data_IF_798703710301
#
_entry.id   IF_798703710301
#
_cell.length_a   1.000
_cell.length_b   1.000
_cell.length_c   1.000
_cell.angle_alpha   90.00
_cell.angle_beta   90.00
_cell.angle_gamma   90.00
#
_symmetry.space_group_name_H-M   'P 1'
#
loop_
_entity.id
_entity.type
_entity.pdbx_description
1 polymer ?
#
# COMPACT_ATOMS: atom_id res chain seq x y z
N UNK A 1 -5.97 19.77 33.66
CA UNK A 1 -6.21 19.14 32.65
C UNK A 1 -5.30 18.99 31.67
N UNK A 2 -4.91 20.56 31.15
CA UNK A 2 -4.09 20.27 30.12
C UNK A 2 -2.23 20.16 30.09
N UNK A 3 -1.48 19.98 31.26
CA UNK A 3 -0.41 19.50 31.43
C UNK A 3 -0.06 17.47 31.05
N UNK A 4 -1.50 16.94 31.47
CA UNK A 4 -1.19 15.58 31.57
C UNK A 4 -1.37 14.59 29.70
N UNK A 5 -1.99 16.09 29.17
CA UNK A 5 -2.24 15.67 27.81
C UNK A 5 -1.28 15.96 27.02
N UNK A 6 -0.09 17.28 27.58
CA UNK A 6 0.96 17.21 26.48
C UNK A 6 2.20 16.31 27.03
N UNK A 7 2.26 15.66 28.07
CA UNK A 7 2.84 14.33 28.42
C UNK A 7 2.19 13.03 27.38
N UNK A 8 1.58 13.04 26.87
CA UNK A 8 0.60 11.67 26.59
C UNK A 8 1.00 11.67 25.29
N UNK A 9 0.89 13.23 24.60
CA UNK A 9 1.09 13.45 22.95
C UNK A 9 2.87 14.23 22.63
N UNK A 10 3.37 14.07 23.37
CA UNK A 10 5.06 15.06 23.53
C UNK A 10 5.55 14.16 21.59
N UNK A 11 5.17 12.42 21.54
CA UNK A 11 5.38 12.30 19.93
C UNK A 11 4.51 13.51 18.48
N UNK A 12 3.65 13.58 19.39
CA UNK A 12 2.62 14.07 18.05
C UNK A 12 3.17 15.55 17.90
N UNK A 13 3.67 14.96 16.13
CA UNK A 13 4.20 16.85 15.73
C UNK A 13 2.90 18.07 15.63
N UNK A 14 3.25 19.09 16.26
CA UNK A 14 2.75 20.27 16.26
C UNK A 14 3.31 21.45 15.95
N UNK A 15 3.78 21.20 14.49
CA UNK A 15 3.93 22.30 13.53
C UNK A 15 2.77 22.70 13.09
N UNK A 16 2.84 23.96 13.22
CA UNK A 16 1.38 24.39 12.47
C UNK A 16 1.68 23.98 10.61
N UNK A 17 0.53 23.40 10.32
CA UNK A 17 0.64 22.85 8.94
C UNK A 17 -0.03 23.92 7.86
N UNK A 18 0.97 24.73 7.18
CA UNK A 18 0.78 25.72 6.12
C UNK A 18 0.13 25.45 4.66
N UNK A 19 -0.39 24.21 5.35
CA UNK A 19 -1.09 23.28 3.99
C UNK A 19 -2.45 23.21 4.19
N UNK A 20 -3.21 23.69 2.80
CA UNK A 20 -4.70 23.59 3.29
C UNK A 20 -5.34 21.97 3.40
N UNK A 21 -6.69 22.10 4.05
CA UNK A 21 -7.03 20.31 3.87
C UNK A 21 -7.19 19.61 3.29
N UNK A 22 -7.50 21.02 2.07
CA UNK A 22 -7.80 20.03 0.26
C UNK A 22 -6.33 19.41 0.22
N UNK A 23 -5.90 20.14 0.25
CA UNK A 23 -4.00 19.45 -0.43
C UNK A 23 -3.78 18.54 0.20
N UNK A 24 -4.01 18.52 1.79
CA UNK A 24 -4.03 16.97 2.39
C UNK A 24 -4.40 15.84 2.08
N UNK A 25 -5.93 16.18 1.98
CA UNK A 25 -7.02 15.06 1.65
C UNK A 25 -6.98 14.43 -0.24
N UNK A 26 -6.33 15.31 -0.95
CA UNK A 26 -5.39 15.41 -2.10
C UNK A 26 -4.32 14.50 -2.02
N UNK A 27 -3.31 14.80 -1.55
CA UNK A 27 -2.22 13.82 -1.12
C UNK A 27 -2.64 12.77 -0.53
N UNK A 28 -3.30 12.60 0.64
CA UNK A 28 -3.72 10.92 0.67
C UNK A 28 -4.40 10.24 -0.01
N UNK A 29 -5.67 10.70 -1.21
CA UNK A 29 -6.05 9.96 -2.13
C UNK A 29 -4.78 9.46 -3.10
N UNK A 30 -4.25 9.90 -3.31
CA UNK A 30 -3.17 10.13 -4.02
C UNK A 30 -1.95 8.75 -3.86
N UNK A 31 -1.56 9.01 -2.61
CA UNK A 31 -0.93 7.90 -1.92
C UNK A 31 -1.60 6.38 -1.94
N UNK A 32 -2.60 7.03 -1.39
CA UNK A 32 -3.04 5.59 -1.33
C UNK A 32 -3.78 4.90 -2.62
N UNK A 33 -3.79 5.60 -3.71
CA UNK A 33 -4.22 4.68 -4.87
C UNK A 33 -2.58 4.42 -5.69
N UNK A 34 -1.81 5.00 -5.79
CA UNK A 34 -0.22 5.16 -5.56
C UNK A 34 0.16 3.76 -4.89
N UNK A 35 -0.55 3.96 -3.95
CA UNK A 35 0.18 2.47 -2.97
C UNK A 35 -0.27 1.24 -3.46
N UNK A 36 -1.68 1.25 -3.74
CA UNK A 36 -2.69 0.00 -4.25
C UNK A 36 -2.22 -0.38 -5.22
N UNK A 37 -2.06 0.38 -6.17
CA UNK A 37 -1.30 0.02 -7.67
C UNK A 37 -0.08 -0.43 -7.72
N UNK A 38 1.13 -0.08 -6.75
CA UNK A 38 2.47 -0.81 -7.07
C UNK A 38 2.57 -2.04 -6.49
N UNK A 39 1.62 -1.37 -5.08
CA UNK A 39 1.61 -3.20 -4.17
C UNK A 39 1.13 -4.12 -5.26
N UNK A 40 0.00 -4.00 -5.59
CA UNK A 40 -0.77 -5.23 -6.47
C UNK A 40 -0.43 -5.48 -7.35
N UNK A 41 0.79 -4.48 -8.10
CA UNK A 41 1.25 -4.63 -9.71
C UNK A 41 2.21 -6.26 -9.82
N UNK A 42 2.68 -6.47 -8.65
CA UNK A 42 3.45 -7.99 -8.62
C UNK A 42 2.57 -9.04 -8.75
N UNK A 43 0.78 -9.02 -8.05
CA UNK A 43 0.43 -10.54 -8.66
C UNK A 43 -0.59 -10.15 -9.86
N UNK A 44 -0.66 -8.55 -10.42
CA UNK A 44 -1.39 -9.04 -11.95
C UNK A 44 0.13 -9.31 -12.88
N UNK A 45 1.57 -9.52 -12.66
CA UNK A 45 2.40 -9.51 -13.46
C UNK A 45 2.27 -11.17 -13.24
N UNK A 46 1.93 -11.99 -12.02
CA UNK A 46 2.14 -13.17 -12.08
C UNK A 46 0.91 -13.79 -12.27
N UNK A 47 -0.44 -13.40 -12.07
CA UNK A 47 -1.36 -14.00 -12.77
C UNK A 47 -1.37 -13.69 -14.46
N UNK A 48 -1.15 -12.70 -15.06
CA UNK A 48 -0.63 -12.53 -16.60
C UNK A 48 0.02 -13.51 -17.18
N UNK A 49 1.64 -13.92 -16.24
CA UNK A 49 2.47 -14.44 -16.97
C UNK A 49 1.83 -16.15 -16.76
N UNK A 50 1.18 -16.62 -15.84
CA UNK A 50 0.88 -17.97 -15.73
C UNK A 50 -0.67 -18.20 -16.64
N UNK A 51 -1.48 -17.18 -16.21
CA UNK A 51 -2.47 -17.84 -17.11
C UNK A 51 -3.21 -17.61 -18.77
N UNK A 52 -2.01 -16.16 -18.82
CA UNK A 52 -1.93 -15.56 -20.37
C UNK A 52 -3.32 -15.04 -20.31
N UNK A 53 -3.78 -14.65 -19.48
CA UNK A 53 -5.14 -13.58 -19.05
C UNK A 53 -5.45 -12.29 -19.21
N UNK A 54 -5.71 -11.53 -19.23
CA UNK A 54 -6.03 -9.76 -18.91
C UNK A 54 -6.45 -9.55 -18.01
N UNK A 55 -7.88 -10.28 -17.23
CA UNK A 55 -8.22 -10.26 -16.70
C UNK A 55 -8.26 -9.66 -15.18
N UNK A 56 -8.99 -8.73 -14.91
CA UNK A 56 -8.96 -8.13 -13.39
C UNK A 56 -9.49 -9.04 -12.44
N UNK A 57 -8.53 -9.89 -11.32
CA UNK A 57 -9.05 -10.43 -10.32
C UNK A 57 -8.84 -9.55 -8.75
N UNK A 58 -9.77 -10.07 -8.16
CA UNK A 58 -9.91 -9.06 -6.90
C UNK A 58 -9.07 -9.34 -5.77
N UNK A 59 -9.13 -11.28 -5.83
CA UNK A 59 -8.51 -11.95 -4.81
C UNK A 59 -7.58 -13.29 -5.37
N UNK A 60 -6.31 -13.58 -4.54
CA UNK A 60 -5.62 -14.47 -5.02
C UNK A 60 -6.38 -16.09 -4.94
N UNK A 61 -7.09 -16.36 -4.59
CA UNK A 61 -8.24 -17.51 -5.06
C UNK A 61 -8.51 -17.65 -6.49
N UNK A 62 -8.21 -16.62 -7.28
CA UNK A 62 -8.30 -17.44 -8.85
C UNK A 62 -7.41 -17.91 -8.95
N UNK A 63 -6.41 -17.85 -8.70
CA UNK A 63 -5.13 -19.43 -9.25
C UNK A 63 -5.97 -20.18 -8.90
N UNK A 64 -6.70 -20.88 -7.68
CA UNK A 64 -7.27 -22.19 -7.50
C UNK A 64 -8.13 -22.23 -7.74
N UNK A 65 -8.88 -21.33 -8.37
CA UNK A 65 -10.50 -21.41 -9.58
C UNK A 65 -10.25 -21.74 -10.63
N UNK A 66 -8.65 -21.33 -11.12
CA UNK A 66 -8.66 -21.88 -12.58
C UNK A 66 -7.52 -23.20 -12.46
N UNK A 67 -7.67 -23.89 -11.62
CA UNK A 67 -7.17 -25.17 -11.10
C UNK A 67 -5.18 -25.12 -11.11
N UNK A 68 -5.15 -24.25 -10.88
CA UNK A 68 -3.75 -23.83 -10.51
C UNK A 68 -3.11 -24.38 -9.05
N UNK A 69 -1.86 -24.50 -8.78
CA UNK A 69 -1.28 -24.50 -7.69
C UNK A 69 -1.63 -23.29 -6.45
N UNK A 70 -1.65 -23.96 -5.36
CA UNK A 70 -2.03 -22.59 -4.47
C UNK A 70 -1.03 -21.88 -4.30
N UNK A 71 0.75 -22.65 -4.96
CA UNK A 71 1.44 -21.97 -4.65
C UNK A 71 2.24 -20.62 -5.14
N UNK A 72 1.07 -20.44 -6.29
CA UNK A 72 1.24 -19.32 -7.05
C UNK A 72 0.44 -17.88 -6.44
N UNK A 73 -0.55 -18.68 -5.56
CA UNK A 73 -0.99 -17.59 -4.47
C UNK A 73 -0.26 -17.06 -3.76
N UNK A 74 0.60 -17.79 -3.31
CA UNK A 74 1.22 -17.53 -2.01
C UNK A 74 2.65 -16.63 -2.44
N UNK A 75 3.13 -16.86 -4.01
CA UNK A 75 4.36 -16.52 -4.61
C UNK A 75 3.79 -15.17 -4.65
N UNK A 76 2.75 -14.67 -5.42
CA UNK A 76 2.12 -13.42 -5.52
C UNK A 76 1.68 -12.77 -4.27
N UNK A 77 1.77 -13.12 -3.66
CA UNK A 77 0.89 -12.77 -2.27
C UNK A 77 2.31 -11.80 -1.26
N UNK A 78 3.10 -12.70 -1.29
CA UNK A 78 4.41 -12.67 -0.71
C UNK A 78 4.99 -11.63 -1.67
N UNK A 79 5.13 -11.56 -3.05
CA UNK A 79 5.43 -10.14 -3.62
C UNK A 79 4.99 -9.00 -3.43
N UNK A 80 3.76 -8.66 -3.31
CA UNK A 80 2.95 -7.94 -2.93
C UNK A 80 3.24 -7.21 -1.36
N UNK A 81 3.55 -7.85 -0.78
CA UNK A 81 3.67 -7.58 0.81
C UNK A 81 5.24 -7.19 0.60
N UNK A 82 6.24 -7.87 -0.13
CA UNK A 82 7.54 -7.20 -0.12
C UNK A 82 7.73 -5.78 -0.85
N UNK A 83 6.68 -5.28 -1.79
CA UNK A 83 6.69 -4.44 -2.65
C UNK A 83 5.52 -3.26 -1.46
N UNK A 84 4.88 -3.87 -0.96
CA UNK A 84 4.13 -2.80 0.57
C UNK A 84 5.52 -2.20 1.34
N UNK A 85 6.59 -3.00 1.77
CA UNK A 85 7.56 -2.74 2.58
C UNK A 85 7.82 -2.26 1.67
N UNK A 86 8.62 -2.25 0.61
CA UNK A 86 9.57 -1.18 -0.46
C UNK A 86 8.79 -0.02 -0.03
N UNK A 87 7.42 0.25 -1.07
CA UNK A 87 6.36 1.43 -0.75
C UNK A 87 6.74 2.14 0.57
N UNK A 88 6.48 1.86 1.54
CA UNK A 88 5.84 2.13 3.09
C UNK A 88 7.62 3.17 3.36
N UNK A 89 8.64 2.56 3.25
CA UNK A 89 9.94 3.07 3.21
C UNK A 89 10.16 4.37 2.00
N UNK A 90 9.70 3.95 0.90
CA UNK A 90 10.03 5.06 -0.14
C UNK A 90 9.31 6.59 0.51
N UNK A 91 7.83 6.33 0.93
CA UNK A 91 7.34 7.34 1.28
C UNK A 91 7.57 7.91 2.04
N UNK A 92 7.82 6.99 3.58
CA UNK A 92 8.34 7.65 4.43
C UNK A 92 9.74 8.66 4.27
N UNK A 93 10.84 8.06 3.58
CA UNK A 93 11.78 9.00 3.30
C UNK A 93 11.74 9.94 2.39
N UNK A 94 10.65 10.14 1.79
CA UNK A 94 9.90 11.04 1.09
C UNK A 94 9.62 12.48 2.05
N UNK A 95 9.37 11.83 2.85
CA UNK A 95 8.42 12.50 4.23
C UNK A 95 9.87 13.39 5.19
N UNK A 96 10.76 12.51 5.30
CA UNK A 96 11.90 12.85 6.19
C UNK A 96 13.09 14.24 5.34
N UNK A 97 12.70 14.33 3.93
CA UNK A 97 13.78 15.21 3.15
C UNK A 97 13.09 17.23 2.93
#
# INVERSE_FOLDING_TARGET
MHKSWEKVTSWVDRKPSNVSISKRLLAYVIDWCLGGIITGFPAVLIYSAVTKKGDMFSNLYVFASLGYSNGWAYLAGSLCFIAALIYSTMVRQLESI
#
